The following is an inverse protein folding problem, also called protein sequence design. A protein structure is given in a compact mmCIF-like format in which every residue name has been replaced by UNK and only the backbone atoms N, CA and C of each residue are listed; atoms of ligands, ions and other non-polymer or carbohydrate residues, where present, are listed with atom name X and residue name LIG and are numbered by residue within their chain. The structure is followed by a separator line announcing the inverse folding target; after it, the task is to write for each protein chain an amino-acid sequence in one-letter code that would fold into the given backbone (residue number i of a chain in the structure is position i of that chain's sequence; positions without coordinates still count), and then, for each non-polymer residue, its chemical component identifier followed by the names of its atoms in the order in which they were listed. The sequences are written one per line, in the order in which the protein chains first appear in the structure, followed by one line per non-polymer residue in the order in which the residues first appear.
data_IF_843129293719
#
_entry.id   IF_843129293719
#
_cell.length_a   1.000
_cell.length_b   1.000
_cell.length_c   1.000
_cell.angle_alpha   90.00
_cell.angle_beta   90.00
_cell.angle_gamma   90.00
#
_symmetry.space_group_name_H-M   'P 1'
#
loop_
_entity.id
_entity.type
_entity.pdbx_description
1 polymer ?
#
# COMPACT_ATOMS: atom_id res chain seq x y z
N UNK A 1 10.33 4.57 -32.14
CA UNK A 1 11.14 4.26 -31.19
C UNK A 1 10.33 5.24 -29.92
N UNK A 2 9.65 4.35 -28.65
CA UNK A 2 9.38 4.96 -27.56
C UNK A 2 10.53 5.75 -26.86
N UNK A 3 10.68 6.31 -26.80
CA UNK A 3 11.29 7.10 -25.79
C UNK A 3 10.83 6.49 -24.05
N UNK A 4 11.43 5.45 -23.33
CA UNK A 4 10.85 5.29 -22.16
C UNK A 4 11.61 6.18 -21.01
N UNK A 5 11.73 6.92 -21.07
CA UNK A 5 12.78 8.35 -20.16
C UNK A 5 11.75 8.33 -19.27
N UNK A 6 12.08 7.85 -18.06
CA UNK A 6 11.34 7.77 -16.70
C UNK A 6 11.32 9.36 -16.17
N UNK A 7 10.39 9.83 -16.45
CA UNK A 7 9.26 11.43 -15.94
C UNK A 7 10.00 11.54 -14.24
N UNK A 8 11.01 12.57 -14.24
CA UNK A 8 11.32 12.36 -12.56
C UNK A 8 9.84 12.76 -11.84
N UNK A 9 10.12 12.35 -10.77
CA UNK A 9 8.58 12.15 -9.64
C UNK A 9 8.67 13.27 -9.30
N UNK A 10 7.29 14.31 -8.92
CA UNK A 10 6.99 15.53 -8.27
C UNK A 10 7.40 15.21 -7.25
N UNK A 11 7.85 14.34 -6.13
CA UNK A 11 7.89 14.30 -4.94
C UNK A 11 8.95 12.96 -4.81
N UNK A 12 9.63 12.96 -3.71
CA UNK A 12 10.95 12.70 -2.95
C UNK A 12 10.35 11.07 -2.96
N UNK A 13 11.43 10.11 -2.91
CA UNK A 13 10.74 8.75 -3.56
C UNK A 13 10.37 8.42 -1.87
N UNK A 14 11.26 8.62 -0.90
CA UNK A 14 11.56 8.86 0.43
C UNK A 14 9.98 9.12 0.82
N UNK A 15 9.08 10.44 1.00
CA UNK A 15 8.09 10.55 1.33
C UNK A 15 6.84 10.18 0.68
N UNK A 16 6.81 9.00 -0.11
CA UNK A 16 5.77 7.91 -1.03
C UNK A 16 5.01 7.07 0.28
N UNK A 17 4.13 7.11 -0.25
CA UNK A 17 2.88 6.66 0.89
C UNK A 17 2.89 5.33 1.44
N UNK A 18 3.76 4.63 0.32
CA UNK A 18 4.14 2.80 -0.02
C UNK A 18 5.24 2.59 0.14
N UNK A 19 6.25 3.91 0.10
CA UNK A 19 7.88 3.71 -0.06
C UNK A 19 8.17 2.69 0.97
N UNK A 20 8.00 3.10 2.57
CA UNK A 20 8.92 2.06 3.49
C UNK A 20 8.03 0.79 3.50
N UNK A 21 6.73 0.67 3.33
CA UNK A 21 5.56 -0.18 3.18
C UNK A 21 6.26 -1.33 2.43
N UNK A 22 7.21 -0.75 0.81
CA UNK A 22 7.68 -1.81 -0.01
C UNK A 22 8.50 -2.30 0.47
N UNK A 23 9.78 -1.35 0.81
CA UNK A 23 10.92 -1.86 1.18
C UNK A 23 10.76 -3.15 2.54
N UNK A 24 9.83 -3.08 3.39
CA UNK A 24 9.85 -3.89 4.51
C UNK A 24 8.72 -5.40 3.95
N UNK A 25 8.49 -5.29 2.77
CA UNK A 25 7.96 -6.54 1.90
C UNK A 25 6.43 -6.48 2.53
N UNK A 26 6.02 -5.40 3.13
CA UNK A 26 4.66 -5.30 3.47
C UNK A 26 3.40 -4.80 2.17
N UNK A 27 2.26 -5.37 2.77
CA UNK A 27 0.99 -5.16 2.03
C UNK A 27 1.01 -3.40 1.64
N UNK A 28 1.00 -3.13 0.29
CA UNK A 28 0.73 -2.09 -0.45
C UNK A 28 -0.19 -1.40 -0.22
N UNK A 29 -1.51 -2.07 -0.71
CA UNK A 29 -2.95 -1.85 -0.85
C UNK A 29 -3.53 -2.30 0.35
N UNK A 30 -4.81 -2.03 0.89
CA UNK A 30 -6.12 -2.53 1.91
C UNK A 30 -6.92 -3.86 1.08
N UNK A 31 -5.93 -4.78 0.39
CA UNK A 31 -6.80 -5.76 -0.09
C UNK A 31 -7.11 -6.94 0.78
N UNK A 32 -6.60 -7.03 1.79
CA UNK A 32 -6.83 -7.79 2.76
C UNK A 32 -8.09 -7.35 3.45
N UNK A 33 -8.75 -6.11 3.81
CA UNK A 33 -9.97 -5.38 4.60
C UNK A 33 -10.67 -5.20 2.91
N UNK A 34 -10.61 -5.11 2.17
CA UNK A 34 -11.42 -5.43 0.77
C UNK A 34 -11.83 -6.97 0.77
N UNK A 35 -11.06 -7.81 0.74
CA UNK A 35 -11.52 -9.47 0.83
C UNK A 35 -11.81 -9.81 2.00
N UNK A 36 -11.76 -9.31 3.13
CA UNK A 36 -12.58 -9.93 4.50
C UNK A 36 -13.80 -8.98 4.51
N UNK A 37 -13.90 -7.54 4.20
CA UNK A 37 -15.28 -7.47 3.60
C UNK A 37 -16.35 -7.76 2.88
N UNK A 38 -15.88 -8.38 1.67
CA UNK A 38 -16.38 -9.43 0.72
C UNK A 38 -17.18 -10.54 1.18
N UNK A 39 -16.11 -11.26 2.00
CA UNK A 39 -16.09 -12.18 2.51
C UNK A 39 -17.47 -12.40 3.49
N UNK A 40 -17.43 -10.87 4.35
CA UNK A 40 -18.93 -10.52 5.43
C UNK A 40 -19.89 -10.28 4.74
N UNK A 41 -19.49 -9.52 3.17
CA UNK A 41 -21.01 -9.56 2.30
C UNK A 41 -21.77 -11.08 1.88
N UNK A 42 -20.91 -11.30 1.57
CA UNK A 42 -21.30 -12.80 0.92
C UNK A 42 -21.89 -13.58 2.08
N UNK A 43 -21.37 -13.25 3.38
CA UNK A 43 -21.72 -14.40 4.74
C UNK A 43 -22.92 -13.78 5.23
N UNK A 44 -22.96 -12.61 5.01
CA UNK A 44 -24.42 -11.74 5.41
C UNK A 44 -25.55 -12.22 4.06
N UNK A 45 -25.02 -12.20 2.65
CA UNK A 45 -26.09 -12.67 1.48
C UNK A 45 -27.33 -11.44 2.03
N UNK A 46 -27.19 -10.54 2.30
CA UNK A 46 -28.45 -9.57 2.40
C UNK A 46 -27.72 -7.69 2.48
N UNK A 47 -28.11 -6.89 2.60
CA UNK A 47 -27.63 -5.41 2.50
C UNK A 47 -27.95 -5.22 3.41
N UNK A 48 -29.09 -5.30 4.37
CA UNK A 48 -29.29 -4.74 5.61
C UNK A 48 -29.83 -5.90 6.61
N UNK A 49 -28.88 -6.69 7.12
CA UNK A 49 -29.20 -7.89 8.47
C UNK A 49 -30.27 -7.12 9.42
N UNK A 50 -31.19 -8.12 10.50
CA UNK A 50 -31.47 -7.50 11.50
C UNK A 50 -30.10 -7.47 12.43
N UNK A 51 -29.87 -6.98 13.47
CA UNK A 51 -29.23 -6.70 14.34
C UNK A 51 -28.71 -7.78 14.97
N UNK A 52 -29.53 -9.00 15.39
CA UNK A 52 -29.24 -10.87 15.70
C UNK A 52 -28.47 -11.09 15.02
N UNK A 53 -29.28 -11.27 13.32
CA UNK A 53 -28.37 -11.81 12.21
C UNK A 53 -26.73 -11.63 11.89
N UNK A 54 -26.61 -9.92 12.28
CA UNK A 54 -25.68 -9.17 12.14
C UNK A 54 -24.40 -9.84 12.82
N UNK A 55 -24.91 -9.79 14.59
CA UNK A 55 -24.03 -10.29 15.11
C UNK A 55 -23.70 -11.96 15.31
N UNK A 56 -24.72 -12.87 14.91
CA UNK A 56 -24.37 -14.12 14.71
C UNK A 56 -23.48 -14.45 14.18
N UNK A 57 -23.78 -13.73 12.63
CA UNK A 57 -23.18 -14.02 11.34
C UNK A 57 -21.21 -13.53 11.70
N UNK A 58 -20.81 -12.36 12.46
CA UNK A 58 -20.03 -12.03 12.75
C UNK A 58 -19.08 -12.65 14.03
N UNK A 59 -19.90 -13.46 14.78
CA UNK A 59 -19.57 -14.77 15.79
C UNK A 59 -18.72 -15.73 14.71
N UNK A 60 -20.03 -16.19 13.94
CA UNK A 60 -19.15 -17.90 12.97
C UNK A 60 -17.96 -16.62 11.84
N UNK A 61 -18.04 -15.60 11.38
CA UNK A 61 -16.82 -15.49 10.67
C UNK A 61 -15.40 -15.31 11.36
N UNK A 62 -15.74 -14.79 12.67
CA UNK A 62 -14.76 -15.09 13.58
C UNK A 62 -14.18 -16.29 13.57
N UNK A 63 -15.26 -17.46 14.22
CA UNK A 63 -14.74 -18.81 14.18
C UNK A 63 -14.03 -19.62 13.34
N UNK A 64 -14.55 -18.93 11.71
CA UNK A 64 -13.48 -19.21 11.03
C UNK A 64 -12.31 -18.68 11.10
N UNK A 65 -12.47 -17.57 10.85
CA UNK A 65 -10.73 -16.72 11.30
C UNK A 65 -10.10 -17.85 12.04
N UNK A 66 -10.32 -17.43 13.12
CA UNK A 66 -9.69 -18.51 14.76
C UNK A 66 -9.29 -19.46 14.52
N UNK A 67 -10.01 -20.73 13.36
CA UNK A 67 -9.75 -22.01 13.25
C UNK A 67 -8.64 -21.88 12.17
N UNK A 68 -8.75 -21.32 10.93
CA UNK A 68 -7.49 -20.62 10.50
C UNK A 68 -6.45 -20.30 10.81
N UNK A 69 -6.53 -19.21 11.74
CA UNK A 69 -4.89 -18.93 12.64
C UNK A 69 -5.02 -20.09 13.84
N UNK A 70 -5.32 -20.92 14.50
CA UNK A 70 -5.12 -22.65 14.67
C UNK A 70 -4.35 -23.39 14.19
N UNK A 71 -4.70 -23.23 12.56
CA UNK A 71 -4.06 -24.10 11.62
C UNK A 71 -2.88 -23.54 11.61
N UNK A 72 -2.76 -22.42 10.57
CA UNK A 72 -1.17 -21.62 11.13
C UNK A 72 -0.63 -21.81 11.96
N UNK A 73 -0.59 -21.42 13.00
CA UNK A 73 0.12 -22.09 14.64
C UNK A 73 0.48 -23.25 14.48
N UNK A 74 -0.65 -24.83 14.60
CA UNK A 74 0.13 -25.73 14.25
C UNK A 74 0.93 -26.11 13.44
N UNK A 75 1.50 -24.77 12.29
CA UNK A 75 2.65 -24.95 11.62
C UNK A 75 2.24 -25.51 10.00
N UNK A 76 0.62 -25.34 9.88
CA UNK A 76 -0.19 -25.23 8.42
C UNK A 76 -0.02 -23.90 7.83
N UNK A 77 0.61 -23.85 6.63
CA UNK A 77 1.24 -22.52 5.93
C UNK A 77 0.09 -22.59 5.19
N UNK A 78 -0.40 -21.16 5.21
CA UNK A 78 -1.73 -20.59 4.04
C UNK A 78 -0.85 -20.83 3.27
N UNK A 79 -1.88 -20.80 1.65
CA UNK A 79 -2.01 -21.15 0.55
C UNK A 79 -0.84 -19.92 0.51
N UNK A 80 0.10 -20.34 -0.57
CA UNK A 80 0.95 -19.37 -1.05
C UNK A 80 0.46 -18.51 -2.22
N UNK A 81 1.11 -17.18 -2.22
CA UNK A 81 0.86 -16.17 -3.08
C UNK A 81 1.35 -16.26 -4.31
N UNK A 82 -0.02 -16.28 -5.08
CA UNK A 82 0.14 -16.85 -6.31
C UNK A 82 1.43 -15.89 -7.05
N UNK A 83 2.37 -16.45 -8.11
CA UNK A 83 3.30 -16.53 -9.05
C UNK A 83 3.27 -14.67 -9.51
N UNK A 84 2.00 -14.71 -10.13
CA UNK A 84 1.99 -13.28 -10.60
C UNK A 84 2.15 -11.59 -9.91
N UNK A 85 1.32 -12.11 -8.26
CA UNK A 85 1.67 -11.22 -7.51
C UNK A 85 3.20 -11.07 -6.82
N UNK A 86 3.99 -12.31 -6.61
CA UNK A 86 5.04 -12.37 -6.29
C UNK A 86 6.26 -11.44 -7.05
N UNK A 87 5.87 -11.82 -8.70
CA UNK A 87 6.58 -11.28 -9.16
C UNK A 87 6.62 -9.85 -9.64
N UNK A 88 4.95 -9.28 -9.26
CA UNK A 88 4.59 -7.97 -9.36
C UNK A 88 5.22 -7.05 -7.79
N UNK A 89 5.55 -7.49 -6.93
CA UNK A 89 6.28 -7.10 -5.62
C UNK A 89 7.22 -7.30 -5.76
N UNK A 90 8.19 -7.82 -6.67
CA UNK A 90 9.76 -7.90 -6.97
C UNK A 90 9.84 -7.00 -7.93
N UNK A 91 9.10 -6.97 -9.27
CA UNK A 91 9.22 -6.03 -10.35
C UNK A 91 8.96 -4.43 -9.33
N UNK A 92 8.17 -4.26 -8.61
CA UNK A 92 7.89 -2.72 -7.55
C UNK A 92 9.29 -2.77 -6.51
N UNK A 93 9.77 -3.85 -5.82
CA UNK A 93 11.03 -3.66 -4.82
C UNK A 93 11.85 -3.10 -5.53
N UNK A 94 12.40 -3.92 -6.67
CA UNK A 94 13.16 -3.30 -7.68
C UNK A 94 13.07 -2.03 -8.08
N UNK A 95 11.59 -1.62 -8.50
CA UNK A 95 11.89 -0.59 -8.91
C UNK A 95 11.80 0.40 -7.77
N UNK A 96 11.74 0.60 -6.79
CA UNK A 96 12.00 1.24 -5.85
C UNK A 96 13.22 1.47 -4.87
N UNK A 97 14.24 0.43 -4.53
CA UNK A 97 15.81 0.28 -4.58
C UNK A 97 16.46 0.87 -5.57
N UNK A 98 15.63 0.55 -6.80
CA UNK A 98 16.89 1.01 -7.92
C UNK A 98 16.76 2.39 -8.54
N UNK A 99 15.20 3.27 -7.89
CA UNK A 99 15.00 4.32 -7.73
C UNK A 99 16.27 5.48 -7.49
N UNK A 100 17.00 5.50 -8.70
CA UNK A 100 18.06 6.90 -8.47
C UNK A 100 17.29 8.20 -8.89
N UNK A 101 16.93 8.87 -8.03
CA UNK A 101 16.62 10.49 -8.41
C UNK A 101 17.95 11.38 -8.92
N UNK A 102 17.72 11.63 -10.16
CA UNK A 102 18.89 12.43 -10.58
C UNK A 102 19.00 13.32 -9.80
N UNK A 103 19.54 14.05 -8.47
CA UNK A 103 19.95 15.51 -8.71
C UNK A 103 21.22 15.15 -8.19
N UNK A 104 21.75 15.80 -9.09
CA UNK A 104 23.32 15.18 -8.99
C UNK A 104 23.81 17.06 -9.66
N UNK A 105 24.48 17.32 -8.70
CA UNK A 105 24.92 18.64 -8.59
C UNK A 105 26.70 18.85 -9.37
N UNK A 106 26.81 19.84 -10.07
CA UNK A 106 27.77 19.94 -10.95
C UNK A 106 28.94 19.55 -10.72
N UNK A 107 29.24 18.92 -9.36
CA UNK A 107 30.17 18.02 -8.60
C UNK A 107 30.01 16.60 -8.22
N UNK A 108 28.94 15.97 -8.80
CA UNK A 108 28.67 14.52 -8.49
C UNK A 108 27.87 14.33 -7.38
N UNK A 109 27.45 15.17 -6.83
CA UNK A 109 27.10 15.00 -5.28
C UNK A 109 25.52 14.98 -5.17
N UNK A 110 25.39 14.06 -4.12
CA UNK A 110 23.46 14.15 -3.82
C UNK A 110 23.23 14.91 -2.73
N UNK A 111 22.38 16.30 -2.99
CA UNK A 111 21.76 17.29 -1.55
C UNK A 111 20.53 16.81 -1.84
N UNK A 112 20.31 16.10 -0.54
CA UNK A 112 18.72 16.65 0.18
C UNK A 112 18.71 17.49 1.19
N UNK A 113 18.32 18.83 0.59
CA UNK A 113 18.00 19.92 1.63
C UNK A 113 16.96 19.93 2.55
N UNK A 114 16.70 19.77 3.35
CA UNK A 114 15.48 20.05 4.36
C UNK A 114 14.67 20.71 4.18
N UNK A 115 15.13 22.08 3.93
CA UNK A 115 14.02 23.24 3.35
C UNK A 115 13.39 23.28 2.20
N UNK A 116 14.01 22.36 1.05
CA UNK A 116 12.59 21.83 0.33
C UNK A 116 11.80 21.67 0.37
N UNK A 117 11.48 20.75 1.33
CA UNK A 117 10.13 20.04 1.79
C UNK A 117 9.49 20.83 2.45
N UNK A 118 10.44 22.19 3.49
CA UNK A 118 9.24 23.15 3.99
C UNK A 118 8.87 24.27 3.26
N UNK A 119 9.49 24.39 1.58
CA UNK A 119 9.14 25.44 0.93
C UNK A 119 7.90 25.24 0.17
N UNK A 120 8.29 23.81 -0.56
CA UNK A 120 7.40 23.25 -1.26
C UNK A 120 5.66 22.99 -0.68
N UNK A 121 5.73 22.68 0.69
CA UNK A 121 4.61 22.51 1.69
C UNK A 121 3.82 23.70 2.07
N UNK A 122 4.88 25.16 1.87
CA UNK A 122 4.08 26.88 1.68
C UNK A 122 4.07 26.91 0.67
N UNK A 123 4.47 26.66 -0.33
CA UNK A 123 4.24 26.25 -1.94
C UNK A 123 2.84 26.09 -2.33
N UNK A 124 2.27 24.86 -1.67
CA UNK A 124 0.78 24.44 -1.83
C UNK A 124 -0.25 25.10 -0.80
N UNK A 125 0.51 25.55 0.12
CA UNK A 125 -0.66 26.16 1.34
C UNK A 125 -1.31 27.56 0.11
N UNK A 126 0.09 28.53 -0.01
CA UNK A 126 -0.38 29.55 -0.45
C UNK A 126 -0.85 29.70 -1.65
N UNK A 127 -1.02 27.99 -2.42
CA UNK A 127 -1.89 28.30 -4.05
C UNK A 127 -3.16 27.80 -3.53
N UNK A 128 -3.75 27.81 -2.26
CA UNK A 128 -4.84 27.03 -1.80
C UNK A 128 -5.82 28.75 -1.39
N UNK A 129 -4.89 29.70 -1.09
CA UNK A 129 -5.69 30.93 -0.81
C UNK A 129 -6.30 31.61 -1.92
N UNK A 130 -6.58 30.71 -3.80
CA UNK A 130 -7.66 31.88 -4.56
C UNK A 130 -8.13 30.78 -4.99
N UNK A 131 -9.72 31.19 -4.30
CA UNK A 131 -10.83 31.08 -4.71
C UNK A 131 -11.72 30.96 -3.57
N UNK A 132 -12.19 32.04 -3.04
CA UNK A 132 -13.34 32.57 -2.57
C UNK A 132 -14.24 33.13 -3.67
#
# INVERSE_FOLDING_TARGET
MDDRTRTEPRFAVAIWSVYARTLNGGDRTNNFAEAAHRRLQRAFGCDHPSLWRFIDTLRREQKNTDADYTQFTLGRDPPLKAKKYRDADRRIYNLVVNYAPLIVDQNGQINFEPNDFINFLTGISRNYEMNQ
#
